data_IF_935536785077
#
_entry.id   IF_935536785077
#
_cell.length_a   1.000
_cell.length_b   1.000
_cell.length_c   1.000
_cell.angle_alpha   90.00
_cell.angle_beta   90.00
_cell.angle_gamma   90.00
#
_symmetry.space_group_name_H-M   'P 1'
#
loop_
_entity.id
_entity.type
_entity.pdbx_description
1 polymer ?
#
# COMPACT_ATOMS: atom_id res chain seq x y z
N UNK A 1 -1.24 3.31 -16.09
CA UNK A 1 -0.97 2.03 -15.60
C UNK A 1 -1.91 1.51 -14.85
N UNK A 2 -2.09 0.05 -15.18
CA UNK A 2 -2.73 -1.16 -14.04
C UNK A 2 -2.48 -1.40 -13.23
N UNK A 3 -1.67 -1.06 -11.94
CA UNK A 3 -0.98 -0.90 -11.33
C UNK A 3 -1.98 -1.04 -9.11
N UNK A 4 -2.18 -2.10 -8.92
CA UNK A 4 -2.83 -1.73 -7.03
C UNK A 4 -1.79 -2.50 -6.26
N UNK A 5 -1.33 -1.06 -5.28
CA UNK A 5 -0.60 -1.06 -4.62
C UNK A 5 -1.38 -1.53 -3.04
N UNK A 6 -0.67 -2.51 -2.73
CA UNK A 6 -1.34 -2.62 -1.71
C UNK A 6 -0.63 -2.67 -0.12
N UNK A 7 -0.71 -2.05 0.66
CA UNK A 7 0.14 -1.31 2.10
C UNK A 7 -0.93 -2.09 3.26
N UNK A 8 -0.11 -2.52 4.11
CA UNK A 8 -0.60 -3.18 5.34
C UNK A 8 -0.03 -2.96 6.17
N UNK A 9 -0.55 -1.75 6.95
CA UNK A 9 0.18 -0.79 8.56
C UNK A 9 -0.66 -1.16 9.67
N UNK A 10 0.81 -0.67 10.58
CA UNK A 10 -0.17 -1.02 11.79
C UNK A 10 0.96 -0.01 12.89
N UNK A 11 0.59 1.20 13.18
CA UNK A 11 1.23 2.34 13.76
C UNK A 11 2.65 2.54 13.06
N UNK A 12 2.20 3.40 12.04
CA UNK A 12 3.64 3.79 11.02
C UNK A 12 3.12 4.68 10.71
N UNK A 13 2.83 5.69 11.56
CA UNK A 13 2.39 7.39 11.35
C UNK A 13 3.81 8.06 11.21
N UNK A 14 4.99 7.22 11.48
CA UNK A 14 6.32 8.05 11.05
C UNK A 14 6.69 8.18 9.37
N UNK A 15 5.62 6.58 8.63
CA UNK A 15 6.28 5.95 7.39
C UNK A 15 5.38 6.59 6.53
N UNK A 16 3.87 6.27 6.98
CA UNK A 16 3.20 5.94 6.08
C UNK A 16 2.98 7.53 5.01
N UNK A 17 3.17 8.58 5.78
CA UNK A 17 3.37 9.52 4.69
C UNK A 17 4.21 9.57 3.69
N UNK A 18 5.45 9.49 4.13
CA UNK A 18 6.52 9.02 3.09
C UNK A 18 5.95 7.85 1.63
N UNK A 19 5.51 6.94 2.07
CA UNK A 19 5.24 6.02 1.15
C UNK A 19 4.20 5.92 0.64
N UNK A 20 3.06 7.04 1.20
CA UNK A 20 1.92 7.64 0.05
C UNK A 20 2.00 8.37 -0.95
N UNK A 21 2.63 9.69 -0.77
CA UNK A 21 3.45 10.14 -1.43
C UNK A 21 4.05 9.87 -2.59
N UNK A 22 5.01 8.82 -1.85
CA UNK A 22 5.49 8.63 -3.05
C UNK A 22 4.80 7.38 -4.44
N UNK A 23 3.33 7.55 -4.22
CA UNK A 23 2.60 6.80 -4.70
C UNK A 23 1.61 7.07 -5.68
N UNK A 24 1.45 8.60 -4.99
CA UNK A 24 0.00 9.39 -5.19
C UNK A 24 0.29 10.00 -6.55
N UNK A 25 1.00 10.36 -7.89
CA UNK A 25 1.24 10.76 -8.66
C UNK A 25 1.76 10.02 -9.65
N UNK A 26 1.67 8.58 -9.25
CA UNK A 26 2.12 7.25 -10.38
C UNK A 26 0.70 6.66 -10.95
N UNK A 27 -0.72 7.53 -11.00
CA UNK A 27 -1.65 6.73 -11.24
C UNK A 27 -2.12 5.09 -11.02
N UNK A 28 -1.61 5.05 -9.67
CA UNK A 28 -2.05 3.50 -9.14
C UNK A 28 -2.47 3.79 -8.39
N UNK A 29 -3.80 2.33 -7.99
CA UNK A 29 -4.83 1.99 -7.06
C UNK A 29 -4.00 1.69 -5.59
N UNK A 30 -4.05 2.98 -4.38
CA UNK A 30 -3.68 2.21 -3.53
C UNK A 30 -4.39 2.19 -2.49
N UNK A 31 -4.34 0.73 -2.04
CA UNK A 31 -4.90 0.13 -1.24
C UNK A 31 -4.28 -0.41 0.04
N UNK A 32 -4.85 0.88 1.22
CA UNK A 32 -4.12 0.58 3.14
C UNK A 32 -5.06 -0.07 3.71
N UNK A 33 -4.22 -1.27 4.39
CA UNK A 33 -4.82 -2.19 5.52
C UNK A 33 -4.18 -1.71 6.70
N UNK A 34 -5.64 -1.49 7.45
CA UNK A 34 -4.82 -0.86 8.89
C UNK A 34 -5.36 -1.94 10.06
N UNK A 35 -4.64 -2.59 9.98
CA UNK A 35 -4.57 -3.68 11.31
C UNK A 35 -4.51 -3.37 12.81
N UNK A 36 -4.85 -2.39 13.11
CA UNK A 36 -5.29 -2.35 14.63
C UNK A 36 -4.46 -0.66 14.55
N UNK A 37 -4.02 0.23 14.47
CA UNK A 37 -3.48 0.91 14.66
C UNK A 37 -3.95 1.81 15.67
N UNK A 38 -3.21 2.24 16.27
CA UNK A 38 -4.07 3.54 17.61
C UNK A 38 -3.05 5.00 17.59
N UNK A 39 -2.38 4.76 16.55
CA UNK A 39 -1.72 6.03 16.11
C UNK A 39 -2.71 6.64 15.17
N UNK A 40 -1.74 7.48 14.32
CA UNK A 40 -2.16 8.45 13.73
C UNK A 40 -2.33 7.76 11.80
N UNK A 41 -1.89 6.51 11.71
CA UNK A 41 -1.68 5.62 10.38
C UNK A 41 -3.14 5.76 9.37
N UNK A 42 -4.29 5.37 10.14
CA UNK A 42 -5.14 5.54 9.50
C UNK A 42 -5.66 6.80 9.10
N UNK A 43 -5.42 7.47 9.81
CA UNK A 43 -5.92 8.77 9.52
C UNK A 43 -5.50 9.68 8.53
N UNK A 44 -3.98 9.56 8.44
CA UNK A 44 -2.83 10.04 7.84
C UNK A 44 -3.22 9.25 6.23
N UNK A 45 -2.80 8.11 6.22
CA UNK A 45 -3.90 7.21 5.13
C UNK A 45 -5.40 7.64 3.95
N UNK A 46 -6.20 8.31 4.75
CA UNK A 46 -7.33 8.69 4.44
C UNK A 46 -7.29 9.73 3.47
N UNK A 47 -6.02 10.84 4.30
CA UNK A 47 -5.73 11.88 3.27
C UNK A 47 -5.30 11.62 1.75
N UNK A 48 -4.84 10.78 1.54
CA UNK A 48 -4.05 9.88 -0.02
C UNK A 48 -5.00 9.20 -0.46
N UNK A 49 -6.11 8.61 0.03
CA UNK A 49 -6.64 7.42 -0.18
C UNK A 49 -7.84 7.26 -0.30
N UNK A 50 -9.16 7.07 -0.86
CA UNK A 50 -10.47 6.44 0.29
C UNK A 50 -10.84 5.07 0.43
N UNK A 51 -9.46 4.29 -0.38
CA UNK A 51 -9.10 2.51 -0.26
C UNK A 51 -8.51 2.68 0.98
N UNK A 52 -9.20 2.79 2.15
CA UNK A 52 -8.51 2.48 3.40
C UNK A 52 -9.86 1.69 4.28
N UNK A 53 -8.97 0.26 4.64
CA UNK A 53 -9.94 -0.84 5.16
C UNK A 53 -9.31 -1.15 6.75
N UNK A 54 -10.18 -1.35 7.40
CA UNK A 54 -9.73 -2.07 8.95
C UNK A 54 -9.88 -3.83 9.15
N UNK A 55 -8.65 -4.08 9.49
CA UNK A 55 -8.44 -5.48 9.02
C UNK A 55 -8.41 -6.39 10.08
N UNK A 56 -8.83 -7.18 11.61
CA UNK A 56 -8.34 -7.58 12.68
C UNK A 56 -7.06 -8.49 12.89
N UNK A 57 -6.17 -7.56 13.49
CA UNK A 57 -5.18 -8.71 13.49
C UNK A 57 -5.21 -10.11 14.25
N UNK A 58 -5.04 -11.27 13.37
CA UNK A 58 -4.86 -12.51 14.00
C UNK A 58 -3.49 -13.47 14.12
N UNK A 59 -2.42 -12.77 13.85
CA UNK A 59 -1.47 -13.36 13.66
C UNK A 59 -1.00 -13.75 11.88
N UNK A 60 -2.31 -13.96 11.41
CA UNK A 60 -1.92 -14.19 9.80
C UNK A 60 -1.66 -13.15 8.94
N UNK A 61 -0.22 -12.65 8.67
CA UNK A 61 -0.18 -11.73 7.39
C UNK A 61 -0.51 -12.40 6.17
N UNK A 62 -0.33 -13.70 5.80
CA UNK A 62 -1.04 -14.35 4.30
C UNK A 62 -2.48 -13.85 4.79
N UNK A 63 -2.69 -13.51 5.52
CA UNK A 63 -4.50 -13.29 5.34
C UNK A 63 -4.94 -12.05 4.90
N UNK A 64 -3.99 -11.22 6.05
CA UNK A 64 -4.16 -9.61 5.55
C UNK A 64 -3.94 -9.43 4.40
N UNK A 65 -2.81 -10.08 3.73
CA UNK A 65 -2.40 -9.87 2.45
C UNK A 65 -3.82 -10.44 1.88
N UNK A 66 -4.22 -11.37 1.59
CA UNK A 66 -5.58 -12.00 0.66
C UNK A 66 -6.48 -10.48 0.88
N UNK A 67 -6.39 -10.09 1.93
CA UNK A 67 -7.39 -9.39 2.38
C UNK A 67 -7.31 -8.16 1.55
N UNK A 68 -6.21 -7.44 1.22
CA UNK A 68 -5.66 -6.41 0.85
C UNK A 68 -6.01 -6.18 -0.61
N UNK A 69 -5.68 -7.96 -1.35
CA UNK A 69 -5.51 -8.59 -2.55
C UNK A 69 -6.85 -8.21 -3.22
N UNK A 70 -7.92 -8.78 -2.59
CA UNK A 70 -9.50 -8.44 -2.64
C UNK A 70 -9.78 -7.46 -2.64
N UNK A 71 -9.25 -5.98 -2.30
CA UNK A 71 -9.90 -5.14 -2.40
C UNK A 71 -9.37 -4.33 -3.95
N UNK A 72 -8.08 -5.01 -4.35
CA UNK A 72 -7.70 -4.73 -5.69
C UNK A 72 -8.70 -4.61 -6.82
N UNK A 73 -8.74 -3.43 -7.46
CA UNK A 73 -9.21 -3.51 -8.94
C UNK A 73 -8.29 -4.00 -10.18
N UNK A 74 -7.35 -4.19 -10.24
CA UNK A 74 -6.54 -4.55 -11.32
C UNK A 74 -5.43 -6.05 -10.90
N UNK A 75 -5.31 -6.46 -12.10
CA UNK A 75 -4.93 -7.85 -12.45
C UNK A 75 -3.08 -7.71 -11.48
N UNK A 76 -2.80 -6.27 -12.15
CA UNK A 76 -1.23 -6.01 -11.31
C UNK A 76 -1.14 -5.64 -10.12
N UNK A 77 -0.15 -6.28 -9.22
CA UNK A 77 -1.17 -6.06 -7.98
C UNK A 77 0.50 -5.67 -6.80
N UNK A 78 1.05 -5.15 -6.65
CA UNK A 78 2.08 -4.85 -5.46
C UNK A 78 2.06 -4.52 -4.02
N UNK A 79 2.58 -5.85 -3.35
CA UNK A 79 2.28 -5.72 -1.90
C UNK A 79 3.44 -4.68 -1.57
N UNK A 80 3.26 -3.68 -0.73
CA UNK A 80 4.65 -2.83 -0.08
C UNK A 80 4.39 -2.79 1.44
N UNK A 81 5.32 -3.17 2.38
CA UNK A 81 5.26 -2.45 3.85
C UNK A 81 5.71 -1.09 4.01
N UNK A 82 5.11 -0.90 4.90
CA UNK A 82 5.02 1.17 4.82
C UNK A 82 6.13 1.79 5.22
N UNK A 83 7.50 0.72 5.77
CA UNK A 83 8.97 1.05 6.01
C UNK A 83 9.33 1.14 5.12
N UNK A 84 9.05 0.37 3.46
CA UNK A 84 9.58 -0.05 2.46
C UNK A 84 9.19 1.20 1.60
N UNK A 85 9.06 2.14 1.56
CA UNK A 85 8.94 3.59 1.00
C UNK A 85 10.42 3.94 -0.06
N UNK A 86 9.42 4.53 -1.14
CA UNK A 86 10.60 4.10 -2.61
C UNK A 86 11.46 5.55 -2.58
N UNK A 87 12.62 5.35 -2.13
CA UNK A 87 13.63 6.38 -2.21
C UNK A 87 14.34 6.31 -3.35
N UNK A 88 14.36 7.83 -3.98
CA UNK A 88 14.29 8.21 -5.13
C UNK A 88 13.59 7.33 -5.92
N UNK A 89 12.61 6.96 -5.81
CA UNK A 89 10.79 6.57 -5.84
C UNK A 89 10.71 6.57 -7.20
N UNK A 90 10.96 7.39 -8.03
CA UNK A 90 10.13 7.30 -9.04
C UNK A 90 11.08 5.91 -10.50
N UNK A 91 12.00 6.37 -9.96
CA UNK A 91 13.05 4.89 -10.76
C UNK A 91 12.32 3.71 -10.10
N UNK A 92 12.20 3.27 -9.37
CA UNK A 92 12.51 2.25 -8.14
C UNK A 92 10.61 1.60 -9.08
N UNK A 93 9.48 2.72 -8.50
CA UNK A 93 8.46 2.69 -9.26
C UNK A 93 8.59 1.68 -10.72
N UNK A 94 8.97 2.45 -11.35
CA UNK A 94 9.07 2.66 -13.19
C UNK A 94 9.67 0.91 -13.03
N UNK A 95 10.71 0.44 -12.46
CA UNK A 95 11.45 -0.62 -12.35
C UNK A 95 10.21 -1.77 -12.09
N UNK A 96 9.77 -1.59 -11.13
CA UNK A 96 8.69 -3.00 -10.74
C UNK A 96 7.80 -2.63 -11.14
N UNK A 97 7.34 -1.96 -11.98
CA UNK A 97 6.21 -2.23 -13.06
C UNK A 97 6.51 -2.63 -14.22
N UNK A 98 7.84 -2.25 -14.31
CA UNK A 98 8.41 -2.90 -16.35
C UNK A 98 8.64 -4.73 -15.45
N UNK A 99 8.74 -4.62 -14.33
CA UNK A 99 9.16 -6.12 -14.13
C UNK A 99 7.61 -7.01 -14.04
N UNK A 100 6.96 -6.13 -13.16
CA UNK A 100 5.41 -6.83 -13.41
C UNK A 100 4.84 -7.06 -14.38
N UNK A 101 5.05 -6.26 -15.64
CA UNK A 101 4.53 -6.37 -17.30
C UNK A 101 5.25 -7.44 -17.70
N UNK A 102 6.78 -7.62 -17.22
CA UNK A 102 7.02 -8.69 -18.15
C UNK A 102 6.55 -10.16 -17.73
N UNK A 103 4.99 -10.00 -17.16
CA UNK A 103 4.79 -11.66 -16.58
C UNK A 103 3.19 -11.53 -16.91
#
# INVERSE_FOLDING_TARGET
>A
MNLSVCIIAKNEEKHIENCLRSLVNKHVQIIVVDTGSQDDTKNIALKYTSCVYDYQWNDDFGAAKQFAVSKADNDNILILDCDEYLQGEESVLIKLCDMLNKY
#
